data_IF_672865866544
#
_entry.id   IF_672865866544
#
_cell.length_a   1.000
_cell.length_b   1.000
_cell.length_c   1.000
_cell.angle_alpha   90.00
_cell.angle_beta   90.00
_cell.angle_gamma   90.00
#
_symmetry.space_group_name_H-M   'P 1'
#
loop_
_entity.id
_entity.type
_entity.pdbx_description
1 polymer ?
#
# COMPACT_ATOMS: atom_id res chain seq x y z
N UNK A 1 48.84 27.79 -12.33
CA UNK A 1 47.28 27.91 -13.12
C UNK A 1 46.92 26.81 -13.78
N UNK A 2 45.82 26.00 -13.86
CA UNK A 2 45.43 24.75 -13.92
C UNK A 2 44.13 24.87 -14.67
N UNK A 3 43.51 23.64 -15.28
CA UNK A 3 41.65 23.89 -15.42
C UNK A 3 41.84 22.32 -14.68
N UNK A 4 40.32 22.66 -14.39
CA UNK A 4 39.48 22.12 -13.48
C UNK A 4 38.45 21.23 -14.46
N UNK A 5 38.19 19.72 -14.72
CA UNK A 5 37.61 19.22 -15.07
C UNK A 5 36.67 18.10 -14.24
N UNK A 6 35.36 17.80 -14.50
CA UNK A 6 34.53 17.35 -13.42
C UNK A 6 33.51 16.19 -14.70
N UNK A 7 33.45 15.31 -14.38
CA UNK A 7 32.67 14.42 -15.41
C UNK A 7 32.89 14.65 -16.42
N UNK A 8 34.34 14.76 -17.07
CA UNK A 8 34.93 15.47 -18.80
C UNK A 8 34.38 16.96 -18.96
N UNK A 9 33.70 17.49 -17.96
CA UNK A 9 32.83 18.90 -18.15
C UNK A 9 34.23 19.70 -17.37
N UNK A 10 34.61 20.84 -18.56
CA UNK A 10 35.35 21.89 -18.07
C UNK A 10 34.74 22.90 -17.09
N UNK A 11 34.73 22.89 -15.56
CA UNK A 11 34.60 23.75 -14.70
C UNK A 11 35.18 25.14 -14.44
N UNK A 12 36.38 25.05 -14.48
CA UNK A 12 37.52 26.47 -14.12
C UNK A 12 38.83 25.87 -15.69
N UNK A 13 38.42 27.17 -16.47
CA UNK A 13 39.69 27.58 -17.26
C UNK A 13 40.99 28.22 -16.73
N UNK A 14 42.00 27.65 -16.76
CA UNK A 14 43.40 28.50 -16.25
C UNK A 14 42.98 29.03 -15.27
N UNK A 15 42.51 28.35 -14.21
CA UNK A 15 42.45 28.60 -12.86
C UNK A 15 43.93 28.88 -11.88
N UNK A 16 43.56 30.12 -10.90
CA UNK A 16 44.34 30.87 -10.78
C UNK A 16 43.77 30.90 -9.41
N UNK A 17 44.72 30.54 -8.14
CA UNK A 17 43.86 30.80 -6.77
C UNK A 17 44.49 32.18 -6.16
N UNK A 18 45.78 32.68 -6.38
CA UNK A 18 46.16 33.64 -6.12
C UNK A 18 45.24 34.97 -6.44
N UNK A 19 44.76 35.11 -7.86
CA UNK A 19 43.73 36.20 -8.58
C UNK A 19 42.48 35.91 -7.94
N UNK A 20 42.25 34.63 -8.11
CA UNK A 20 40.33 34.47 -7.17
C UNK A 20 40.32 35.53 -5.84
N UNK A 21 41.33 34.99 -4.69
CA UNK A 21 41.69 34.84 -3.45
C UNK A 21 41.91 36.68 -3.26
N UNK A 22 43.07 37.01 -3.90
CA UNK A 22 43.94 37.95 -3.73
C UNK A 22 44.57 38.03 -2.72
N UNK A 23 44.47 36.94 -1.76
CA UNK A 23 45.54 37.01 -0.15
C UNK A 23 45.79 35.04 0.16
N UNK A 24 46.93 35.61 0.76
CA UNK A 24 47.51 34.29 1.23
C UNK A 24 46.74 33.95 2.69
N UNK A 25 46.84 32.59 2.65
CA UNK A 25 46.12 31.63 3.54
C UNK A 25 44.60 31.78 4.03
N UNK A 26 44.24 32.25 2.75
CA UNK A 26 42.49 32.47 2.86
C UNK A 26 41.70 31.23 2.47
N UNK A 27 40.79 30.08 2.39
CA UNK A 27 40.43 29.12 2.34
C UNK A 27 39.54 29.41 1.31
N UNK A 28 39.67 28.68 0.03
CA UNK A 28 38.80 28.98 -1.07
C UNK A 28 38.29 27.77 -1.78
N UNK A 29 36.40 27.75 -1.68
CA UNK A 29 35.62 26.77 -1.98
C UNK A 29 35.45 26.61 -3.15
N UNK A 30 35.30 25.78 -4.44
CA UNK A 30 34.95 25.61 -5.73
C UNK A 30 33.19 24.74 -5.23
N UNK A 31 32.48 24.92 -5.48
CA UNK A 31 31.39 23.87 -5.47
C UNK A 31 30.91 24.06 -6.44
N UNK A 32 30.72 22.54 -6.80
CA UNK A 32 30.00 22.10 -8.48
C UNK A 32 28.60 21.34 -8.53
N UNK A 33 27.54 21.77 -7.95
CA UNK A 33 26.07 21.28 -8.29
C UNK A 33 26.10 20.44 -9.52
N UNK A 34 25.21 19.56 -9.12
CA UNK A 34 24.33 19.19 -10.40
C UNK A 34 25.51 18.34 -11.25
N UNK A 35 26.23 17.20 -10.45
CA UNK A 35 27.23 16.12 -10.97
C UNK A 35 26.08 14.98 -11.66
N UNK A 36 25.79 14.55 -11.90
CA UNK A 36 24.96 13.58 -13.05
C UNK A 36 26.72 12.11 -13.01
N UNK A 37 26.31 11.03 -12.18
CA UNK A 37 27.45 10.38 -12.35
C UNK A 37 26.50 8.85 -12.45
N UNK A 38 27.51 8.29 -13.61
CA UNK A 38 26.30 7.25 -14.51
C UNK A 38 27.22 5.80 -13.49
N UNK A 39 28.15 5.68 -13.89
CA UNK A 39 29.08 4.62 -13.91
C UNK A 39 29.60 4.28 -12.59
N UNK A 40 29.09 4.97 -11.47
CA UNK A 40 29.49 5.12 -10.28
C UNK A 40 30.99 5.80 -9.68
N UNK A 41 31.51 6.51 -10.98
CA UNK A 41 32.72 6.62 -10.66
C UNK A 41 32.62 8.33 -11.03
N UNK A 42 33.03 9.12 -9.84
CA UNK A 42 33.25 10.50 -10.14
C UNK A 42 35.04 11.03 -10.61
N UNK A 43 35.25 11.11 -11.60
CA UNK A 43 35.96 11.75 -12.50
C UNK A 43 36.29 13.39 -11.89
N UNK A 44 37.21 13.49 -11.45
CA UNK A 44 37.46 14.96 -11.13
C UNK A 44 39.35 14.75 -11.90
N UNK A 45 39.32 15.75 -12.70
CA UNK A 45 41.04 16.20 -13.11
C UNK A 45 41.09 17.46 -12.91
N UNK A 46 42.46 17.53 -12.06
CA UNK A 46 42.99 18.91 -12.71
C UNK A 46 44.42 18.46 -13.61
N UNK A 47 44.21 19.65 -14.65
CA UNK A 47 44.78 19.47 -15.97
C UNK A 47 45.81 20.56 -15.92
N UNK A 48 47.25 20.31 -16.16
CA UNK A 48 48.35 21.45 -16.30
C UNK A 48 48.87 21.37 -17.08
N UNK A 49 49.03 22.07 -18.27
CA UNK A 49 49.77 21.94 -19.44
C UNK A 49 51.01 22.03 -19.40
N UNK A 50 51.54 22.95 -18.02
CA UNK A 50 53.21 22.98 -18.18
C UNK A 50 53.75 23.73 -18.72
N UNK A 51 54.79 24.73 -17.90
CA UNK A 51 55.93 24.55 -18.60
C UNK A 51 56.78 24.53 -17.31
N UNK A 52 57.25 23.22 -17.18
CA UNK A 52 58.50 22.85 -15.86
C UNK A 52 59.72 23.29 -15.90
N UNK A 53 59.93 23.92 -14.44
CA UNK A 53 61.19 24.46 -14.33
C UNK A 53 62.34 23.99 -13.20
N UNK A 54 62.92 23.30 -13.83
CA UNK A 54 64.09 23.31 -12.70
C UNK A 54 64.81 24.07 -12.26
N UNK A 55 64.34 24.34 -11.22
CA UNK A 55 65.49 25.19 -10.05
C UNK A 55 66.22 27.02 -10.83
N UNK A 56 66.66 26.56 -12.02
CA UNK A 56 67.42 27.96 -12.63
C UNK A 56 67.11 28.31 -14.22
N UNK A 57 66.84 29.41 -14.81
CA UNK A 57 66.84 30.54 -13.71
C UNK A 57 65.40 30.86 -12.74
N UNK A 58 64.74 30.63 -13.46
CA UNK A 58 62.94 30.64 -12.56
C UNK A 58 62.55 29.67 -11.28
N UNK A 59 62.30 30.50 -10.53
CA UNK A 59 61.87 29.23 -9.61
C UNK A 59 60.41 28.41 -10.13
N UNK A 60 60.19 26.72 -10.15
CA UNK A 60 59.28 25.91 -10.03
C UNK A 60 58.10 26.93 -10.52
N UNK A 61 57.16 26.66 -11.58
CA UNK A 61 55.75 26.18 -11.79
C UNK A 61 55.26 25.22 -11.19
N UNK A 62 55.01 24.77 -10.40
CA UNK A 62 54.08 24.01 -9.94
C UNK A 62 53.04 23.56 -9.77
N UNK A 63 52.65 22.19 -10.49
CA UNK A 63 51.82 21.74 -10.95
C UNK A 63 50.14 22.11 -9.85
N UNK A 64 48.73 22.24 -10.34
CA UNK A 64 48.08 21.96 -9.32
C UNK A 64 47.83 21.72 -7.87
N UNK A 65 47.47 22.80 -7.13
CA UNK A 65 47.84 22.18 -5.85
C UNK A 65 46.13 22.35 -5.19
N UNK A 66 45.56 21.72 -4.59
CA UNK A 66 44.18 21.48 -3.56
C UNK A 66 44.82 20.58 -2.57
N UNK A 67 44.03 21.50 -1.30
CA UNK A 67 43.77 20.71 0.06
C UNK A 67 42.79 19.35 0.48
N UNK A 68 41.55 20.00 -0.30
CA UNK A 68 40.61 18.87 -0.01
C UNK A 68 39.42 18.73 -0.84
N UNK A 69 38.82 17.65 -0.99
CA UNK A 69 38.00 17.47 -1.89
C UNK A 69 36.85 16.80 -1.02
N UNK A 70 35.45 17.39 -1.18
CA UNK A 70 34.22 17.20 -0.08
C UNK A 70 33.01 16.84 -1.47
N UNK A 71 32.33 15.23 -1.04
CA UNK A 71 31.47 14.95 -1.98
C UNK A 71 30.04 14.50 -1.52
N UNK A 72 28.97 15.23 -1.46
CA UNK A 72 28.07 15.35 -0.91
C UNK A 72 26.98 14.63 -2.21
N UNK A 73 26.22 13.53 -1.97
CA UNK A 73 25.29 12.99 -2.47
C UNK A 73 23.83 13.42 -2.04
N UNK A 74 23.26 14.16 -3.19
CA UNK A 74 21.59 14.56 -2.53
C UNK A 74 20.63 13.35 -2.89
N UNK A 75 20.69 11.78 -2.47
CA UNK A 75 19.78 11.17 -2.65
C UNK A 75 18.43 11.72 -2.56
N UNK A 76 17.67 12.49 -4.04
CA UNK A 76 16.51 12.67 -4.25
C UNK A 76 15.70 11.16 -3.66
N UNK A 77 15.02 11.38 -2.23
CA UNK A 77 14.54 10.54 -1.34
C UNK A 77 13.35 10.30 -2.42
N UNK A 78 13.18 9.52 -2.44
CA UNK A 78 11.97 8.75 -3.66
C UNK A 78 11.16 8.36 -2.33
N UNK A 79 10.75 9.60 -1.98
CA UNK A 79 9.58 9.60 -0.83
C UNK A 79 8.36 9.20 -1.55
N UNK A 80 8.02 8.21 -2.58
CA UNK A 80 6.95 7.44 -2.51
C UNK A 80 6.69 6.20 -1.32
N UNK A 81 6.86 6.86 -0.23
CA UNK A 81 6.63 5.72 0.27
C UNK A 81 5.68 6.57 1.84
N UNK A 82 4.17 6.18 1.81
CA UNK A 82 3.62 7.13 2.83
C UNK A 82 2.35 6.96 2.51
N UNK A 83 1.51 7.07 1.01
CA UNK A 83 0.20 6.72 0.89
C UNK A 83 -0.26 5.83 0.50
N UNK A 84 -0.19 4.74 0.18
CA UNK A 84 -0.25 3.51 -0.23
C UNK A 84 -0.84 2.45 1.08
N UNK A 85 0.02 2.36 1.97
CA UNK A 85 0.11 1.27 3.24
C UNK A 85 -1.55 2.20 3.77
N UNK A 86 -1.67 3.35 4.28
CA UNK A 86 -2.25 3.77 5.39
C UNK A 86 -3.92 3.38 4.13
N UNK A 87 -4.06 3.16 3.29
CA UNK A 87 -5.18 3.35 2.71
C UNK A 87 -5.82 1.73 2.41
N UNK A 88 -4.83 0.94 2.49
CA UNK A 88 -5.12 -0.74 2.71
C UNK A 88 -5.51 -0.66 4.10
N UNK A 89 -4.63 -0.48 5.26
CA UNK A 89 -4.84 -0.76 6.48
C UNK A 89 -6.27 -0.64 6.80
N UNK A 90 -6.89 0.97 6.32
CA UNK A 90 -8.10 1.70 6.49
C UNK A 90 -9.28 0.27 6.60
N UNK A 91 -9.11 0.28 4.85
CA UNK A 91 -10.40 -0.21 4.11
C UNK A 91 -10.16 -2.07 4.40
N UNK A 92 -8.73 -2.21 5.05
CA UNK A 92 -9.00 -3.73 5.84
C UNK A 92 -9.65 -3.78 6.94
N UNK A 93 -9.70 -2.40 7.76
CA UNK A 93 -10.30 -2.77 9.30
C UNK A 93 -11.97 -2.48 8.74
N UNK A 94 -12.06 -1.83 8.58
CA UNK A 94 -13.99 -1.72 7.69
C UNK A 94 -14.71 -2.52 7.02
N UNK A 95 -13.82 -3.09 5.76
CA UNK A 95 -14.35 -4.38 5.37
C UNK A 95 -14.18 -5.69 6.20
N UNK A 96 -13.32 -6.11 6.68
CA UNK A 96 -12.56 -7.11 7.37
C UNK A 96 -14.21 -7.65 8.67
N UNK A 97 -14.48 -6.23 9.52
CA UNK A 97 -15.20 -6.33 10.83
C UNK A 97 -16.59 -6.88 10.26
N UNK A 98 -16.76 -5.75 8.99
CA UNK A 98 -18.12 -6.08 7.92
C UNK A 98 -18.27 -7.58 7.68
N UNK A 99 -17.65 -8.06 7.28
CA UNK A 99 -17.68 -9.38 6.58
C UNK A 99 -17.64 -10.77 7.31
N UNK A 100 -16.93 -10.29 8.94
CA UNK A 100 -17.09 -11.27 9.78
C UNK A 100 -18.17 -11.44 10.54
N UNK A 101 -18.94 -10.41 10.63
CA UNK A 101 -20.57 -9.99 11.37
C UNK A 101 -21.66 -10.34 10.25
N UNK A 102 -21.19 -10.48 8.68
CA UNK A 102 -22.46 -10.96 7.80
C UNK A 102 -22.11 -12.75 7.88
N UNK A 103 -20.71 -13.10 7.74
CA UNK A 103 -20.65 -14.74 7.68
C UNK A 103 -21.30 -15.66 9.34
N UNK A 104 -21.34 -14.52 10.18
CA UNK A 104 -21.83 -14.65 11.68
C UNK A 104 -23.20 -14.99 11.50
N UNK A 105 -23.75 -13.86 10.83
CA UNK A 105 -25.47 -13.77 10.61
C UNK A 105 -26.24 -14.83 9.62
N UNK A 106 -25.17 -15.10 8.81
CA UNK A 106 -25.59 -16.00 7.91
C UNK A 106 -25.17 -17.48 8.83
N UNK A 107 -24.32 -17.75 9.24
CA UNK A 107 -24.94 -19.00 10.10
C UNK A 107 -25.38 -19.30 11.07
N UNK A 108 -25.73 -18.09 11.74
CA UNK A 108 -27.01 -17.65 12.52
C UNK A 108 -28.33 -18.12 11.61
N UNK A 109 -28.75 -17.76 10.59
CA UNK A 109 -29.58 -18.05 9.68
C UNK A 109 -29.61 -19.37 9.01
N UNK A 110 -28.61 -19.73 8.89
CA UNK A 110 -28.93 -21.06 8.25
C UNK A 110 -29.25 -22.58 9.37
N UNK A 111 -28.64 -22.05 10.41
CA UNK A 111 -28.75 -22.72 12.36
C UNK A 111 -30.00 -22.96 12.54
N UNK A 112 -30.75 -21.94 12.22
CA UNK A 112 -32.43 -21.60 12.54
C UNK A 112 -32.83 -21.21 13.88
N UNK A 113 -31.52 -19.86 14.35
CA UNK A 113 -31.46 -19.98 15.78
C UNK A 113 -32.57 -18.12 15.87
N UNK A 114 -32.93 -17.67 14.68
CA UNK A 114 -34.46 -16.60 14.70
C UNK A 114 -35.50 -16.87 15.23
N UNK A 115 -35.41 -16.97 16.80
CA UNK A 115 -36.49 -16.61 17.23
C UNK A 115 -37.46 -15.54 16.80
N UNK A 116 -38.26 -15.41 16.09
CA UNK A 116 -39.88 -15.09 15.75
C UNK A 116 -39.58 -13.82 15.71
N UNK A 117 -40.10 -12.83 14.59
CA UNK A 117 -41.68 -12.36 13.99
C UNK A 117 -42.30 -12.21 12.60
N UNK A 118 -43.02 -13.31 12.61
CA UNK A 118 -43.77 -13.04 11.43
C UNK A 118 -45.18 -13.23 12.17
N UNK A 119 -45.76 -12.60 12.58
CA UNK A 119 -47.22 -12.05 12.82
C UNK A 119 -47.98 -11.47 11.59
N UNK A 120 -49.09 -11.76 11.46
CA UNK A 120 -49.85 -12.06 10.36
C UNK A 120 -49.95 -12.12 9.05
N UNK A 121 -51.08 -13.30 8.99
CA UNK A 121 -52.11 -13.94 7.67
C UNK A 121 -51.75 -13.48 6.57
N UNK A 122 -52.04 -14.46 5.53
CA UNK A 122 -53.02 -14.00 4.92
C UNK A 122 -53.21 -15.52 4.54
N UNK A 123 -54.60 -15.72 4.52
CA UNK A 123 -55.14 -16.91 4.23
C UNK A 123 -54.75 -17.91 2.46
N UNK A 124 -54.46 -18.83 2.30
CA UNK A 124 -54.73 -19.07 1.04
C UNK A 124 -54.67 -20.92 1.04
N UNK A 125 -56.61 -20.46 1.07
CA UNK A 125 -56.69 -22.16 0.33
C UNK A 125 -56.06 -22.57 -0.71
N UNK A 126 -55.73 -23.58 -0.97
CA UNK A 126 -54.72 -24.14 -1.74
C UNK A 126 -54.64 -25.63 -1.60
N UNK A 127 -55.07 -26.80 -2.31
CA UNK A 127 -54.92 -28.24 -2.28
C UNK A 127 -53.80 -28.79 -2.27
N UNK A 128 -53.22 -29.81 -2.06
CA UNK A 128 -52.61 -31.25 -2.62
C UNK A 128 -52.53 -32.11 -1.47
N UNK A 129 -52.87 -33.24 -1.41
CA UNK A 129 -52.89 -34.34 -0.71
C UNK A 129 -51.12 -35.24 -0.70
N UNK A 130 -51.08 -36.16 0.05
CA UNK A 130 -51.54 -37.52 0.75
C UNK A 130 -50.47 -37.80 1.78
N UNK A 131 -51.10 -37.61 3.31
CA UNK A 131 -50.58 -37.83 4.57
C UNK A 131 -52.22 -38.40 5.25
N UNK A 132 -52.09 -39.21 5.58
CA UNK A 132 -53.37 -39.76 6.67
C UNK A 132 -53.66 -39.50 7.92
N UNK A 133 -53.92 -38.14 7.96
CA UNK A 133 -54.31 -37.09 8.93
C UNK A 133 -55.04 -36.05 8.81
N UNK A 134 -56.78 -36.50 9.27
CA UNK A 134 -58.16 -35.70 8.70
C UNK A 134 -58.11 -34.72 10.04
N UNK A 135 -58.49 -33.40 9.85
CA UNK A 135 -58.53 -32.63 11.35
C UNK A 135 -60.02 -33.12 12.02
N UNK A 136 -59.91 -32.59 13.20
CA UNK A 136 -61.06 -33.19 13.84
C UNK A 136 -62.64 -32.33 12.80
N UNK A 137 -62.55 -31.11 13.01
CA UNK A 137 -63.52 -30.70 11.91
C UNK A 137 -64.14 -31.56 10.57
N UNK A 138 -63.18 -32.11 10.04
CA UNK A 138 -63.30 -32.66 8.71
C UNK A 138 -64.13 -34.69 8.79
N UNK A 139 -63.43 -34.70 10.25
CA UNK A 139 -64.31 -35.95 10.47
C UNK A 139 -65.82 -35.69 10.94
N UNK A 140 -65.90 -34.58 12.24
CA UNK A 140 -67.24 -34.20 12.74
C UNK A 140 -67.66 -33.74 11.76
N UNK A 141 -67.71 -33.11 9.89
CA UNK A 141 -68.43 -32.89 8.85
C UNK A 141 -68.85 -34.01 8.51
N UNK A 142 -67.75 -35.27 8.18
CA UNK A 142 -67.81 -36.47 7.26
C UNK A 142 -68.99 -37.60 8.13
N UNK A 143 -69.40 -37.40 9.46
CA UNK A 143 -69.83 -38.14 10.75
C UNK A 143 -71.19 -37.08 10.48
N UNK A 144 -71.59 -36.01 10.15
CA UNK A 144 -72.92 -35.30 10.67
C UNK A 144 -72.74 -35.13 12.66
N UNK A 145 -71.82 -34.50 12.64
CA UNK A 145 -71.85 -34.22 14.24
C UNK A 145 -72.19 -35.52 15.18
N UNK A 146 -71.04 -37.09 14.38
CA UNK A 146 -71.24 -37.78 15.34
C UNK A 146 -72.37 -38.13 15.56
N UNK A 147 -73.73 -38.29 14.47
CA UNK A 147 -74.79 -38.84 14.78
C UNK A 147 -75.18 -40.19 14.89
N UNK A 148 -75.45 -40.73 15.82
CA UNK A 148 -75.57 -41.59 16.45
C UNK A 148 -76.17 -43.23 14.92
N UNK A 149 -76.95 -42.49 14.07
CA UNK A 149 -76.91 -43.27 12.75
C UNK A 149 -75.88 -43.49 12.42
N UNK A 150 -74.79 -43.00 11.89
CA UNK A 150 -73.81 -42.90 10.98
C UNK A 150 -72.40 -43.42 12.26
N UNK A 151 -73.26 -44.46 13.53
CA UNK A 151 -71.80 -45.65 13.88
C UNK A 151 -71.42 -46.51 13.12
N UNK A 152 -70.11 -46.11 13.08
CA UNK A 152 -69.25 -47.79 12.24
C UNK A 152 -68.35 -48.27 13.59
N UNK A 153 -69.57 -49.19 14.53
CA UNK A 153 -68.76 -50.06 15.44
C UNK A 153 -68.85 -50.07 16.71
N UNK A 154 -69.30 -51.20 17.17
CA UNK A 154 -69.17 -51.39 18.87
C UNK A 154 -67.97 -52.10 19.23
N UNK A 155 -67.19 -51.71 19.56
CA UNK A 155 -65.71 -52.43 20.36
C UNK A 155 -66.12 -52.95 21.29
N UNK A 156 -66.22 -54.25 21.13
CA UNK A 156 -66.18 -54.90 22.37
C UNK A 156 -64.28 -55.35 22.90
N UNK A 157 -63.64 -54.67 24.08
CA UNK A 157 -62.76 -55.30 24.71
C UNK A 157 -63.20 -56.41 26.05
N UNK A 158 -62.26 -57.24 25.89
CA UNK A 158 -62.84 -58.63 26.53
C UNK A 158 -62.06 -57.90 27.70
#
# INVERSE_FOLDING_TARGET
IFDIYVQERLVRKDFNIEDEIGSAQKPLVIPVPDVNVTNNILEIRFYFAGKGTTRIPDRGVYGPIISAISVASDPKLCSTAGKKGTVYIVVGIIGGASCLIFIVLGILWWRGYLPGKWGKKKDSEGQDLPTGTFSLEKIRAATNDFDHANKIGEGGFG
#
